data_IF_981922008380
#
_entry.id   IF_981922008380
#
_cell.length_a   1.000
_cell.length_b   1.000
_cell.length_c   1.000
_cell.angle_alpha   90.00
_cell.angle_beta   90.00
_cell.angle_gamma   90.00
#
_symmetry.space_group_name_H-M   'P 1'
#
loop_
_entity.id
_entity.type
_entity.pdbx_description
1 polymer ?
#
# COMPACT_ATOMS: atom_id res chain seq x y z
N UNK A 1 -27.30 -10.07 -1.48
CA UNK A 1 -26.83 -9.30 -2.32
C UNK A 1 -25.39 -8.78 -2.59
N UNK A 2 -24.04 -10.06 -2.23
CA UNK A 2 -22.96 -9.41 -2.16
C UNK A 2 -22.38 -11.08 -2.34
N UNK A 3 -21.42 -11.58 -2.47
CA UNK A 3 -20.63 -13.01 -2.70
C UNK A 3 -19.63 -13.37 -3.13
N UNK A 4 -19.08 -14.27 -3.35
CA UNK A 4 -17.91 -14.94 -4.15
C UNK A 4 -18.31 -15.32 -5.30
N UNK A 5 -17.12 -15.48 -6.65
CA UNK A 5 -17.81 -16.09 -7.71
C UNK A 5 -17.64 -17.54 -7.50
N UNK A 6 -18.84 -18.45 -7.97
CA UNK A 6 -19.16 -19.85 -7.98
C UNK A 6 -18.30 -20.47 -8.50
N UNK A 7 -17.09 -21.16 -8.03
CA UNK A 7 -16.38 -22.35 -9.28
C UNK A 7 -17.54 -23.39 -10.11
N UNK A 8 -18.69 -23.01 -9.90
CA UNK A 8 -19.76 -23.79 -10.84
C UNK A 8 -20.01 -23.06 -12.33
N UNK A 9 -19.77 -21.32 -11.86
CA UNK A 9 -20.07 -20.53 -12.94
C UNK A 9 -18.48 -20.50 -13.35
N UNK A 10 -17.54 -20.45 -13.21
CA UNK A 10 -16.22 -20.15 -13.08
C UNK A 10 -15.20 -21.43 -13.30
N UNK A 11 -15.05 -22.41 -14.26
CA UNK A 11 -14.91 -23.36 -14.05
C UNK A 11 -13.08 -23.65 -14.25
N UNK A 12 -13.16 -22.45 -14.82
CA UNK A 12 -11.42 -21.78 -15.00
C UNK A 12 -11.01 -20.86 -14.32
N UNK A 13 -11.81 -20.86 -13.06
CA UNK A 13 -11.00 -19.60 -12.19
C UNK A 13 -11.21 -20.60 -10.87
N UNK A 14 -10.06 -20.36 -10.37
CA UNK A 14 -9.59 -20.53 -9.03
C UNK A 14 -9.44 -19.41 -7.83
N UNK A 15 -10.41 -19.57 -7.07
CA UNK A 15 -10.95 -18.60 -5.69
C UNK A 15 -9.59 -19.02 -5.02
N UNK A 16 -8.91 -17.81 -4.08
CA UNK A 16 -7.99 -17.65 -2.93
C UNK A 16 -8.44 -16.53 -1.97
N UNK A 17 -8.23 -17.08 -0.85
CA UNK A 17 -8.80 -16.30 0.16
C UNK A 17 -7.79 -15.75 1.24
N UNK A 18 -7.26 -14.74 1.03
CA UNK A 18 -6.12 -14.15 1.38
C UNK A 18 -6.29 -13.63 2.94
N UNK A 19 -6.89 -13.77 3.44
CA UNK A 19 -7.33 -13.68 5.29
C UNK A 19 -7.33 -11.83 5.39
N UNK A 20 -6.96 -11.06 4.85
CA UNK A 20 -6.80 -9.40 5.14
C UNK A 20 -7.98 -9.15 5.61
N UNK A 21 -7.95 -8.58 6.99
CA UNK A 21 -9.24 -8.16 8.05
C UNK A 21 -9.65 -6.59 7.10
N UNK A 22 -10.90 -6.57 7.56
CA UNK A 22 -11.83 -5.36 7.22
C UNK A 22 -10.69 -3.61 7.89
N UNK A 23 -11.65 -2.78 7.41
CA UNK A 23 -10.89 -1.32 7.61
C UNK A 23 -11.41 -0.91 9.20
N UNK A 24 -12.11 -2.24 10.02
CA UNK A 24 -12.22 -1.70 11.53
C UNK A 24 -11.29 -2.05 12.21
N UNK A 25 -10.73 -3.65 11.52
CA UNK A 25 -9.51 -4.13 12.31
C UNK A 25 -8.60 -3.61 12.46
N UNK A 26 -8.73 -3.27 11.06
CA UNK A 26 -6.91 -2.01 11.23
C UNK A 26 -6.60 -0.91 11.50
N UNK A 27 -7.89 -0.20 11.98
CA UNK A 27 -8.12 0.84 12.53
C UNK A 27 -8.21 0.83 13.99
N UNK A 28 -8.30 -0.49 14.63
CA UNK A 28 -8.41 -0.73 16.18
C UNK A 28 -6.94 -1.24 16.33
N UNK A 29 -6.58 -2.09 15.35
CA UNK A 29 -4.72 -2.06 15.56
C UNK A 29 -4.10 -1.26 15.64
N UNK A 30 -4.01 -0.38 14.45
CA UNK A 30 -3.38 1.16 14.58
C UNK A 30 -3.55 2.13 15.76
N UNK A 31 -4.54 2.35 16.29
CA UNK A 31 -4.99 3.06 17.21
C UNK A 31 -4.05 2.61 18.46
N UNK A 32 -4.37 1.48 18.71
CA UNK A 32 -3.67 0.57 20.03
C UNK A 32 -2.04 0.99 19.63
N UNK A 33 -1.46 1.01 18.43
CA UNK A 33 -0.15 1.08 18.22
C UNK A 33 0.28 2.51 18.49
N UNK A 34 -0.65 3.62 18.12
CA UNK A 34 -0.53 4.75 18.25
C UNK A 34 -0.44 5.22 19.75
N UNK A 35 -1.37 4.45 20.67
CA UNK A 35 -1.71 4.59 21.76
C UNK A 35 -0.02 4.35 22.61
N UNK A 36 0.55 3.20 22.86
CA UNK A 36 1.71 2.44 22.96
C UNK A 36 3.15 3.46 22.72
N UNK A 37 3.14 4.14 21.20
CA UNK A 37 3.71 4.93 21.13
C UNK A 37 4.00 6.09 21.57
N UNK A 38 2.95 6.68 22.18
CA UNK A 38 2.45 7.95 22.40
C UNK A 38 3.27 7.83 24.24
N UNK A 39 2.86 6.68 24.79
CA UNK A 39 3.11 6.17 25.65
C UNK A 39 4.68 6.25 26.63
N UNK A 40 5.54 7.35 27.00
CA UNK A 40 6.82 7.43 27.84
C UNK A 40 7.24 6.70 28.81
N UNK A 41 6.02 6.13 28.98
CA UNK A 41 6.31 4.97 30.75
C UNK A 41 6.20 3.69 30.35
N UNK A 42 6.02 3.23 29.36
CA UNK A 42 6.60 1.86 29.00
C UNK A 42 7.69 1.28 29.28
N UNK A 43 8.11 0.31 29.79
CA UNK A 43 9.19 -0.35 30.42
C UNK A 43 9.32 -1.02 28.82
N UNK A 44 10.62 -1.15 28.54
CA UNK A 44 11.51 -1.30 27.29
C UNK A 44 11.70 -2.79 27.54
N UNK A 45 11.34 -3.87 28.83
CA UNK A 45 10.98 -4.95 28.71
C UNK A 45 10.02 -5.80 28.29
N UNK A 46 9.18 -5.24 27.92
CA UNK A 46 7.49 -6.23 27.82
C UNK A 46 7.53 -5.03 26.45
N UNK A 47 7.95 -4.12 26.23
CA UNK A 47 7.78 -3.04 24.55
C UNK A 47 7.02 -4.28 23.78
N UNK A 48 8.57 -5.04 23.19
CA UNK A 48 8.08 -6.17 22.30
C UNK A 48 6.83 -6.43 22.60
N UNK A 49 6.66 -7.51 22.95
CA UNK A 49 5.25 -8.02 23.77
C UNK A 49 3.97 -7.27 24.01
N UNK A 50 3.64 -5.93 23.79
CA UNK A 50 2.81 -4.97 23.95
C UNK A 50 2.69 -4.43 22.42
N UNK A 51 3.94 -4.13 21.28
CA UNK A 51 3.61 -3.93 20.26
C UNK A 51 2.88 -5.60 19.61
N UNK A 52 3.48 -6.56 20.09
CA UNK A 52 2.81 -7.88 18.99
C UNK A 52 1.50 -8.49 19.56
N UNK A 53 0.64 -7.09 20.65
CA UNK A 53 -0.37 -7.90 20.94
C UNK A 53 -1.48 -6.69 19.78
N UNK A 54 -1.14 -5.52 19.54
CA UNK A 54 -1.84 -5.44 18.35
C UNK A 54 -1.94 -5.39 17.22
N UNK A 55 -1.17 -7.32 16.65
CA UNK A 55 -1.19 -7.66 15.53
C UNK A 55 -1.00 -6.80 14.57
N UNK A 56 -0.51 -5.59 14.74
CA UNK A 56 -0.11 -4.81 12.93
C UNK A 56 0.56 -5.02 12.61
N UNK A 57 1.87 -5.97 13.11
CA UNK A 57 2.95 -6.26 11.80
C UNK A 57 2.28 -7.50 11.41
N UNK A 58 1.37 -8.22 11.95
CA UNK A 58 0.73 -9.39 11.48
C UNK A 58 -0.52 -9.11 10.40
N UNK A 59 -0.96 -8.25 10.36
CA UNK A 59 -1.49 -7.50 8.86
C UNK A 59 -1.07 -6.93 8.06
N UNK A 60 -0.03 -6.28 8.27
CA UNK A 60 0.94 -6.17 7.20
C UNK A 60 2.17 -7.22 6.77
N UNK A 61 1.98 -8.32 7.55
CA UNK A 61 2.50 -9.26 7.14
C UNK A 61 1.98 -10.10 5.89
N UNK A 62 0.07 -10.18 6.24
CA UNK A 62 -1.05 -10.80 5.64
C UNK A 62 -0.62 -9.88 4.12
N UNK A 63 -0.48 -8.81 4.42
CA UNK A 63 -0.55 -7.40 2.95
C UNK A 63 0.10 -8.10 2.49
N UNK A 64 1.80 -8.10 2.58
CA UNK A 64 2.58 -8.47 1.80
C UNK A 64 3.03 -10.22 1.18
N UNK A 65 2.47 -10.76 1.97
CA UNK A 65 2.17 -12.29 1.55
C UNK A 65 1.18 -11.95 0.50
N UNK A 66 0.13 -11.79 0.48
CA UNK A 66 -1.05 -11.74 -0.44
C UNK A 66 -0.52 -11.04 -1.74
N UNK A 67 0.24 -9.79 -1.88
CA UNK A 67 1.51 -9.05 -2.73
C UNK A 67 2.31 -10.12 -3.22
N UNK A 68 3.17 -10.62 -2.51
CA UNK A 68 3.57 -11.87 -3.21
C UNK A 68 3.35 -13.00 -3.75
N UNK A 69 2.16 -13.52 -3.16
CA UNK A 69 1.56 -14.51 -3.77
C UNK A 69 1.15 -14.20 -5.47
N UNK A 70 0.29 -12.58 -5.22
CA UNK A 70 0.08 -12.06 -6.79
C UNK A 70 1.34 -12.41 -7.54
N UNK A 71 2.26 -11.44 -7.21
CA UNK A 71 3.86 -11.44 -8.00
C UNK A 71 4.31 -12.60 -8.63
N UNK A 72 4.18 -13.61 -7.62
CA UNK A 72 4.32 -14.79 -7.89
C UNK A 72 3.96 -15.85 -8.87
N UNK A 73 2.40 -15.73 -8.97
CA UNK A 73 1.44 -16.11 -10.20
C UNK A 73 1.75 -15.54 -11.05
N UNK A 74 1.71 -14.17 -11.01
CA UNK A 74 2.20 -13.27 -12.53
C UNK A 74 3.48 -13.56 -13.18
N UNK A 75 4.31 -13.73 -12.70
CA UNK A 75 5.90 -14.00 -12.97
C UNK A 75 5.82 -15.29 -13.55
N UNK A 76 5.55 -16.39 -12.95
CA UNK A 76 5.81 -18.10 -13.20
C UNK A 76 4.77 -18.06 -14.42
N UNK A 77 3.84 -17.42 -14.52
CA UNK A 77 2.63 -17.47 -16.02
C UNK A 77 3.10 -17.05 -17.13
N UNK A 78 4.19 -18.13 -18.20
CA UNK A 78 4.49 -18.14 -18.89
C UNK A 78 3.54 -18.25 -20.04
N UNK A 79 2.34 -18.98 -20.32
CA UNK A 79 1.54 -19.27 -21.07
C UNK A 79 0.17 -19.27 -20.67
N UNK A 80 -0.68 -18.59 -19.39
CA UNK A 80 -1.66 -18.71 -19.12
C UNK A 80 -2.40 -17.47 -18.26
N UNK A 81 -3.78 -17.15 -19.44
CA UNK A 81 -4.31 -15.67 -19.25
C UNK A 81 -4.73 -16.04 -18.06
N UNK A 82 -4.02 -15.97 -16.90
CA UNK A 82 -4.50 -15.59 -15.50
C UNK A 82 -4.83 -14.07 -15.00
N UNK A 83 -5.89 -14.08 -15.02
CA UNK A 83 -6.85 -12.79 -14.51
C UNK A 83 -7.04 -13.02 -13.01
N UNK A 84 -6.20 -12.26 -12.29
CA UNK A 84 -6.31 -12.02 -11.11
C UNK A 84 -7.81 -11.09 -10.81
N UNK A 85 -8.57 -11.53 -10.46
CA UNK A 85 -9.87 -10.11 -10.06
C UNK A 85 -9.73 -9.92 -8.63
N UNK A 86 -9.16 -9.11 -8.33
CA UNK A 86 -9.45 -8.68 -6.85
C UNK A 86 -10.69 -7.94 -6.52
N UNK A 87 -11.44 -9.13 -6.40
CA UNK A 87 -12.84 -9.02 -6.11
C UNK A 87 -13.32 -8.77 -4.53
N UNK A 88 -13.00 -7.24 -3.86
CA UNK A 88 -13.31 -7.16 -2.37
C UNK A 88 -14.62 -6.29 -2.83
N UNK A 89 -15.66 -7.08 -1.78
CA UNK A 89 -16.65 -6.22 -1.48
C UNK A 89 -17.05 -4.88 -2.15
N UNK A 90 -15.92 -3.76 -1.90
CA UNK A 90 -16.01 -2.41 -2.22
C UNK A 90 -14.91 -2.22 -3.40
N UNK A 91 -14.21 -2.92 -3.46
CA UNK A 91 -12.92 -2.77 -4.44
C UNK A 91 -11.62 -1.88 -4.37
N UNK A 92 -11.94 -0.60 -3.09
CA UNK A 92 -10.88 0.55 -3.42
C UNK A 92 -10.08 0.44 -2.15
N UNK A 93 -9.71 -0.45 -1.48
CA UNK A 93 -8.63 -0.57 -0.01
C UNK A 93 -8.12 -2.01 -0.13
N UNK A 94 -8.00 -2.93 0.20
CA UNK A 94 -7.15 -3.94 -0.19
C UNK A 94 -6.79 -4.56 -1.35
N UNK A 95 -7.52 -3.98 -2.90
CA UNK A 95 -7.71 -4.13 -3.84
C UNK A 95 -6.02 -2.84 -4.18
N UNK A 96 -6.22 -1.81 -3.60
CA UNK A 96 -5.11 -0.99 -4.11
C UNK A 96 -4.22 -1.42 -3.30
N UNK A 97 -3.96 -1.95 -1.95
CA UNK A 97 -2.88 -2.24 -1.73
C UNK A 97 -2.16 -3.47 -2.14
N UNK A 98 -2.80 -4.25 -2.78
CA UNK A 98 -2.22 -5.77 -3.39
C UNK A 98 -2.00 -5.38 -4.74
N UNK A 99 -2.84 -4.89 -5.58
CA UNK A 99 -2.29 -4.40 -6.83
C UNK A 99 -1.45 -3.22 -6.96
N UNK A 100 -0.94 -2.80 -6.28
CA UNK A 100 0.28 -1.88 -6.25
C UNK A 100 1.11 -2.65 -5.49
N UNK A 101 1.57 -2.98 -4.70
CA UNK A 101 2.53 -3.94 -4.28
C UNK A 101 2.68 -5.08 -4.84
N UNK A 102 2.00 -5.64 -5.45
CA UNK A 102 2.53 -6.61 -6.91
C UNK A 102 3.03 -6.18 -7.75
N UNK A 103 2.69 -4.51 -8.41
CA UNK A 103 3.19 -3.79 -9.42
C UNK A 103 4.56 -3.82 -8.79
N UNK A 104 4.73 -3.36 -7.85
CA UNK A 104 6.31 -2.73 -6.89
C UNK A 104 7.50 -4.18 -7.32
N UNK A 105 6.33 -5.05 -6.52
CA UNK A 105 7.39 -6.45 -6.58
C UNK A 105 8.08 -7.11 -8.29
N UNK A 106 7.11 -6.54 -9.49
CA UNK A 106 6.99 -7.08 -10.57
C UNK A 106 8.29 -6.51 -11.41
N UNK A 107 7.65 -4.69 -11.66
CA UNK A 107 7.57 -4.00 -12.56
C UNK A 107 8.80 -3.14 -12.03
N UNK A 108 10.24 -2.87 -12.36
CA UNK A 108 11.51 -2.14 -11.73
C UNK A 108 10.89 -0.51 -12.07
N UNK A 109 9.83 -0.11 -12.42
CA UNK A 109 9.69 1.18 -12.92
C UNK A 109 8.89 1.84 -11.57
N UNK A 110 8.69 0.31 -11.33
CA UNK A 110 7.26 1.18 -9.94
C UNK A 110 8.47 1.60 -8.54
N UNK A 111 9.56 1.09 -8.92
CA UNK A 111 10.58 1.39 -7.88
C UNK A 111 11.74 2.79 -8.12
N UNK A 112 10.92 3.42 -9.48
CA UNK A 112 11.28 4.78 -9.38
C UNK A 112 10.79 5.75 -8.71
N UNK A 113 10.89 7.35 -8.45
CA UNK A 113 10.24 8.02 -7.80
C UNK A 113 8.98 8.41 -8.47
N UNK A 114 9.70 8.12 -10.03
CA UNK A 114 8.06 8.40 -10.71
C UNK A 114 7.60 7.66 -11.05
N UNK A 115 7.93 5.98 -11.12
CA UNK A 115 6.89 5.01 -10.70
C UNK A 115 6.26 4.82 -10.09
N UNK A 116 6.52 5.26 -8.09
CA UNK A 116 5.52 5.19 -7.24
C UNK A 116 4.70 6.04 -7.20
N UNK A 117 5.00 7.48 -7.85
CA UNK A 117 4.33 8.53 -7.71
C UNK A 117 3.15 7.84 -8.95
N UNK A 118 3.29 7.82 -10.02
CA UNK A 118 2.24 7.29 -11.13
C UNK A 118 1.58 5.91 -10.67
N UNK A 119 1.96 5.34 -9.85
CA UNK A 119 1.54 4.22 -9.06
C UNK A 119 0.72 4.83 -8.00
N UNK A 120 0.78 5.72 -7.30
CA UNK A 120 -0.39 6.05 -6.64
C UNK A 120 -1.37 7.12 -7.21
N UNK A 121 -1.14 7.63 -8.07
CA UNK A 121 -1.88 8.68 -9.03
C UNK A 121 -2.86 7.21 -9.92
N UNK A 122 -2.73 5.96 -10.14
CA UNK A 122 -3.68 5.56 -10.74
C UNK A 122 -4.31 4.88 -9.47
N UNK A 123 -3.40 3.61 -8.77
CA UNK A 123 -4.15 2.72 -8.10
C UNK A 123 -4.68 3.49 -6.69
N UNK A 124 -4.78 4.36 -6.09
CA UNK A 124 -5.46 4.67 -4.97
C UNK A 124 -6.13 6.00 -5.47
N UNK A 125 -5.37 7.06 -6.07
CA UNK A 125 -6.30 8.75 -7.10
C UNK A 125 -7.49 8.32 -7.31
N UNK A 126 -6.48 7.84 -8.80
CA UNK A 126 -7.59 7.62 -10.05
C UNK A 126 -8.89 6.41 -9.76
N UNK A 127 -8.72 5.20 -8.69
CA UNK A 127 -9.17 4.08 -8.82
C UNK A 127 -9.81 4.35 -7.24
N UNK A 128 -10.41 5.67 -7.08
CA UNK A 128 -11.12 5.89 -6.31
C UNK A 128 -11.12 5.49 -4.47
N UNK A 129 -9.76 5.36 -4.39
CA UNK A 129 -9.46 5.10 -2.79
C UNK A 129 -10.31 6.24 -1.99
N UNK A 130 -11.31 6.40 -0.54
CA UNK A 130 -11.39 7.19 -0.42
C UNK A 130 -10.98 7.95 1.02
N UNK A 131 -10.14 8.68 0.51
CA UNK A 131 -8.54 9.32 1.27
C UNK A 131 -9.61 10.20 2.55
N UNK A 132 -10.40 11.01 2.11
CA UNK A 132 -10.84 11.83 2.90
C UNK A 132 -11.64 10.97 4.17
N UNK A 133 -12.48 10.01 3.36
CA UNK A 133 -13.23 9.14 4.60
C UNK A 133 -12.45 8.11 5.48
N UNK A 134 -11.21 7.54 5.19
CA UNK A 134 -10.64 6.71 5.80
C UNK A 134 -9.15 7.64 6.51
N UNK A 135 -8.96 8.96 6.22
CA UNK A 135 -8.28 10.07 7.29
C UNK A 135 -8.83 10.38 8.47
N UNK A 136 -10.23 9.88 7.97
CA UNK A 136 -11.33 10.49 9.00
C UNK A 136 -12.46 12.26 9.08
N UNK A 137 -11.44 12.59 8.12
CA UNK A 137 -12.62 14.44 8.10
C UNK A 137 -13.79 14.03 7.26
N UNK A 138 -14.42 13.33 7.05
CA UNK A 138 -15.82 13.47 6.85
C UNK A 138 -16.83 12.98 7.97
N UNK A 139 -18.09 13.53 8.17
CA UNK A 139 -18.89 13.16 9.04
C UNK A 139 -19.40 11.43 9.34
N UNK A 140 -18.06 10.74 9.17
CA UNK A 140 -18.13 9.00 9.29
C UNK A 140 -17.42 8.81 9.48
N UNK A 141 -17.32 8.68 11.59
CA UNK A 141 -15.65 8.74 11.93
C UNK A 141 -15.76 6.80 11.69
N UNK A 142 -16.40 6.38 11.66
CA UNK A 142 -16.54 4.84 11.37
C UNK A 142 -15.72 4.29 10.43
N UNK A 143 -15.38 4.70 9.41
CA UNK A 143 -15.06 4.79 7.66
C UNK A 143 -13.61 5.05 8.00
N UNK A 144 -13.01 5.89 9.16
CA UNK A 144 -11.70 5.98 9.30
C UNK A 144 -11.18 4.80 9.33
N UNK A 145 -9.73 4.80 8.87
CA UNK A 145 -8.81 3.48 9.10
C UNK A 145 -7.48 3.80 8.13
N UNK A 146 -6.23 3.71 8.98
CA UNK A 146 -4.76 3.76 8.22
C UNK A 146 -4.74 3.06 6.42
N UNK A 147 -5.57 3.12 5.90
CA UNK A 147 -5.46 1.60 4.61
C UNK A 147 -4.18 2.44 4.03
N UNK A 148 -4.11 3.71 3.63
CA UNK A 148 -2.35 4.14 2.85
C UNK A 148 -1.28 4.38 3.70
N UNK A 149 -1.59 4.34 4.97
CA UNK A 149 -0.30 4.24 5.55
C UNK A 149 0.59 2.85 5.72
N UNK A 150 -1.18 2.19 5.72
CA UNK A 150 -0.23 0.50 5.67
C UNK A 150 0.65 -0.43 4.78
N UNK A 151 -0.05 0.89 3.26
CA UNK A 151 0.50 0.24 2.08
C UNK A 151 1.71 0.66 2.02
N UNK A 152 2.01 2.26 2.29
CA UNK A 152 3.37 3.04 2.55
C UNK A 152 4.47 2.25 3.86
N UNK A 153 3.54 1.59 4.95
CA UNK A 153 4.70 0.62 5.76
C UNK A 153 5.15 -0.49 4.60
N UNK A 154 3.95 -1.41 4.20
CA UNK A 154 4.65 -2.58 3.26
C UNK A 154 5.55 -2.37 2.15
N UNK A 155 5.36 -1.01 1.63
CA UNK A 155 6.91 -0.70 0.97
C UNK A 155 8.05 0.22 1.36
N UNK A 156 8.16 0.54 2.55
CA UNK A 156 9.14 0.54 3.49
C UNK A 156 9.97 -0.77 3.93
N UNK A 157 9.17 -1.99 4.20
CA UNK A 157 9.35 -3.12 4.84
C UNK A 157 9.89 -3.98 3.38
N UNK A 158 10.12 -3.27 2.12
CA UNK A 158 10.09 -4.13 0.78
C UNK A 158 11.82 -3.53 0.62
N UNK A 159 11.61 -1.94 0.52
CA UNK A 159 12.63 -1.24 0.70
C UNK A 159 13.92 -1.26 1.33
N UNK A 160 13.67 -1.53 3.13
CA UNK A 160 14.51 -2.23 3.77
C UNK A 160 15.39 -3.42 3.62
N UNK A 161 14.28 -4.46 2.48
CA UNK A 161 14.92 -6.00 2.46
C UNK A 161 15.91 -5.54 1.29
N UNK A 162 15.51 -4.80 0.22
CA UNK A 162 16.22 -4.45 -1.22
C UNK A 162 16.76 -3.41 -1.23
N UNK A 163 17.39 -3.05 -0.81
CA UNK A 163 17.63 -1.42 -0.64
C UNK A 163 17.99 -0.63 -2.16
N UNK A 164 19.16 -1.70 -2.54
CA UNK A 164 19.99 -1.16 -3.61
C UNK A 164 18.75 -0.94 -5.06
N UNK A 165 17.27 -1.55 -4.94
CA UNK A 165 16.03 -1.62 -5.83
C UNK A 165 15.48 -0.49 -6.11
N UNK A 166 15.88 0.20 -5.24
CA UNK A 166 15.09 1.29 -5.43
C UNK A 166 15.63 2.90 -5.04
N UNK A 167 14.77 3.68 -6.23
CA UNK A 167 15.45 5.09 -6.23
C UNK A 167 15.15 5.94 -5.38
N UNK A 168 14.39 5.63 -4.21
CA UNK A 168 13.76 6.47 -3.42
C UNK A 168 14.62 6.06 -1.70
N UNK A 169 14.39 6.18 -1.19
CA UNK A 169 14.99 6.36 0.59
C UNK A 169 13.08 6.35 1.44
N UNK A 170 13.81 6.05 2.66
CA UNK A 170 12.77 6.58 3.96
C UNK A 170 12.12 7.84 3.69
N UNK A 171 12.75 8.38 3.57
CA UNK A 171 12.70 10.02 3.41
C UNK A 171 11.42 10.31 2.67
N UNK A 172 11.19 9.72 1.40
CA UNK A 172 10.49 9.79 0.55
C UNK A 172 8.57 9.29 0.91
N UNK A 173 9.14 8.27 1.68
CA UNK A 173 8.04 7.55 2.14
C UNK A 173 7.11 8.14 3.44
N UNK A 174 8.10 8.97 4.28
CA UNK A 174 7.68 9.29 5.51
C UNK A 174 7.40 10.53 5.28
N UNK A 175 7.21 11.33 3.83
CA UNK A 175 7.04 12.75 3.22
C UNK A 175 5.59 11.89 2.88
N UNK A 176 5.22 11.00 2.36
CA UNK A 176 3.96 10.50 1.86
C UNK A 176 2.96 10.21 3.00
N UNK A 177 3.57 9.26 4.31
CA UNK A 177 3.25 9.06 5.77
C UNK A 177 2.42 10.16 6.14
N UNK A 178 3.16 11.68 6.38
CA UNK A 178 2.93 13.03 6.98
C UNK A 178 1.78 13.67 6.01
N UNK A 179 1.95 13.90 4.60
CA UNK A 179 1.09 14.06 3.72
C UNK A 179 -0.32 13.93 3.28
N UNK A 180 -0.81 12.26 3.47
CA UNK A 180 -1.14 11.51 3.01
C UNK A 180 -2.75 12.09 3.50
N UNK A 181 -2.49 13.09 4.59
CA UNK A 181 -3.70 12.98 5.56
C UNK A 181 -3.42 14.70 5.95
N UNK A 182 -2.72 15.47 5.50
CA UNK A 182 -2.38 16.97 6.18
C UNK A 182 -3.32 17.56 5.68
N UNK A 183 -3.71 17.65 4.40
CA UNK A 183 -4.41 18.74 3.63
C UNK A 183 -3.83 19.95 3.11
N UNK A 184 -1.93 19.68 3.36
CA UNK A 184 -1.29 20.46 2.47
C UNK A 184 -1.25 20.66 0.97
N UNK A 185 -1.81 19.61 0.64
CA UNK A 185 -1.57 19.45 -0.79
C UNK A 185 -2.85 18.93 -1.33
N UNK A 186 -3.06 18.89 -2.99
CA UNK A 186 -4.28 18.85 -3.20
C UNK A 186 -4.57 17.18 -3.53
N UNK A 187 -3.33 16.08 -3.76
CA UNK A 187 -3.43 15.02 -4.33
C UNK A 187 -4.72 14.16 -3.51
N UNK A 188 -4.25 14.41 -2.14
CA UNK A 188 -5.55 13.37 -1.25
C UNK A 188 -6.63 14.01 -0.83
N UNK A 189 -6.87 15.11 -1.52
CA UNK A 189 -8.43 15.51 -1.43
C UNK A 189 -9.37 14.28 -2.09
N UNK A 190 -10.64 14.99 -1.10
CA UNK A 190 -12.01 14.05 -1.45
C UNK A 190 -12.04 12.59 -1.62
N UNK A 191 -12.53 11.90 -2.26
CA UNK A 191 -12.54 10.65 -2.16
C UNK A 191 -12.77 9.80 -3.52
N UNK A 192 -12.91 10.86 -4.87
CA UNK A 192 -12.77 10.05 -5.97
C UNK A 192 -11.99 11.38 -6.80
N UNK A 193 -11.73 10.57 -8.39
CA UNK A 193 -11.12 11.71 -9.20
C UNK A 193 -12.40 12.71 -9.59
N UNK A 194 -13.53 12.19 -9.53
CA UNK A 194 -14.44 12.97 -10.02
C UNK A 194 -15.11 13.98 -9.45
N UNK A 195 -14.74 14.24 -7.80
CA UNK A 195 -15.15 15.06 -6.72
C UNK A 195 -13.83 16.16 -6.86
N UNK A 196 -12.38 15.78 -6.92
CA UNK A 196 -11.05 16.39 -7.55
C UNK A 196 -11.33 17.65 -8.62
N UNK A 197 -11.95 16.61 -9.98
CA UNK A 197 -12.30 17.15 -11.13
C UNK A 197 -13.45 18.48 -10.81
N UNK A 198 -14.58 17.76 -10.14
CA UNK A 198 -15.40 19.02 -10.09
C UNK A 198 -14.84 20.12 -8.76
N UNK A 199 -13.98 19.95 -7.89
CA UNK A 199 -13.71 20.61 -7.25
C UNK A 199 -12.66 21.87 -7.61
N UNK A 200 -11.58 21.50 -8.99
CA UNK A 200 -10.50 22.11 -9.37
C UNK A 200 -9.13 22.04 -8.93
N UNK A 201 -9.26 21.15 -8.17
CA UNK A 201 -7.50 21.13 -7.43
C UNK A 201 -6.80 20.61 -7.91
N UNK A 202 -6.61 20.91 -8.85
CA UNK A 202 -5.32 20.80 -10.25
C UNK A 202 -4.98 22.18 -10.15
N UNK A 203 -6.28 23.31 -10.03
CA UNK A 203 -5.71 24.58 -10.65
C UNK A 203 -5.85 25.34 -8.88
N UNK A 204 -6.62 24.40 -8.11
CA UNK A 204 -6.51 25.35 -6.75
C UNK A 204 -5.46 24.92 -5.38
N UNK A 205 -4.87 23.95 -5.65
CA UNK A 205 -3.72 23.23 -4.95
C UNK A 205 -2.52 22.89 -5.42
N UNK A 206 -1.47 23.07 -4.61
CA UNK A 206 0.05 22.30 -4.88
C UNK A 206 -0.33 21.00 -5.03
N UNK A 207 0.33 20.77 -6.20
CA UNK A 207 0.92 19.16 -5.85
C UNK A 207 1.97 18.62 -4.81
N UNK A 208 2.21 17.41 -4.24
CA UNK A 208 3.06 16.99 -3.58
C UNK A 208 4.03 16.68 -4.10
N UNK A 209 3.80 16.21 -5.56
CA UNK A 209 4.72 15.88 -6.63
C UNK A 209 5.86 17.15 -6.92
N UNK A 210 5.76 18.50 -6.84
CA UNK A 210 5.97 19.11 -7.24
C UNK A 210 7.19 19.75 -5.83
N UNK A 211 7.44 18.84 -5.12
CA UNK A 211 8.23 19.29 -3.77
C UNK A 211 9.69 18.19 -4.09
N UNK A 212 10.76 18.93 -4.67
CA UNK A 212 11.83 18.17 -4.50
C UNK A 212 12.04 16.94 -4.13
N UNK A 213 12.30 15.27 -4.55
CA UNK A 213 12.68 14.37 -3.74
C UNK A 213 14.16 13.98 -4.35
N UNK A 214 15.12 13.59 -3.07
CA UNK A 214 16.02 13.61 -3.10
C UNK A 214 16.37 11.70 -3.91
N UNK A 215 17.15 11.75 -4.08
CA UNK A 215 17.83 9.90 -4.91
C UNK A 215 18.62 9.30 -3.67
N UNK A 216 17.86 8.13 -3.23
CA UNK A 216 18.72 7.07 -2.67
C UNK A 216 19.94 6.76 -3.14
N UNK A 217 20.99 7.28 -2.22
CA UNK A 217 22.64 7.01 -2.68
C UNK A 217 22.78 5.74 -2.80
N UNK A 218 22.09 4.56 -2.41
CA UNK A 218 22.21 3.00 -2.13
C UNK A 218 21.89 2.65 -3.75
N UNK A 219 20.99 3.39 -4.34
CA UNK A 219 20.34 2.84 -5.48
C UNK A 219 20.82 2.20 -6.52
N UNK A 220 21.02 1.06 -6.88
CA UNK A 220 21.84 0.46 -8.17
C UNK A 220 21.23 -0.25 -8.94
N UNK A 221 20.25 0.59 -9.82
CA UNK A 221 19.24 -0.50 -11.30
C UNK A 221 20.06 -1.22 -11.77
N UNK A 222 20.00 -2.69 -12.18
CA UNK A 222 20.50 -2.99 -13.34
C UNK A 222 19.48 -3.39 -14.16
N UNK A 223 19.08 -2.80 -15.41
CA UNK A 223 18.46 -2.49 -16.44
C UNK A 223 18.29 -4.28 -16.99
N UNK A 224 19.18 -5.14 -17.24
CA UNK A 224 18.83 -6.54 -17.50
C UNK A 224 18.10 -7.51 -16.49
N UNK A 225 17.90 -7.48 -15.31
CA UNK A 225 17.38 -7.49 -14.17
C UNK A 225 15.40 -7.35 -14.35
N UNK A 226 15.24 -8.01 -15.15
CA UNK A 226 13.46 -8.38 -15.32
C UNK A 226 12.97 -8.99 -14.08
N UNK A 227 13.66 -9.35 -12.71
CA UNK A 227 13.87 -10.37 -12.14
C UNK A 227 12.90 -10.15 -10.82
N UNK A 228 11.55 -10.23 -10.93
CA UNK A 228 10.87 -9.99 -9.88
C UNK A 228 11.69 -10.29 -8.23
N UNK A 229 11.07 -9.17 -7.18
CA UNK A 229 11.88 -9.33 -5.94
C UNK A 229 11.73 -10.11 -5.06
N UNK A 230 10.86 -11.41 -5.35
CA UNK A 230 10.52 -12.28 -4.72
C UNK A 230 11.01 -12.92 -4.75
N UNK A 231 12.07 -12.91 -5.95
CA UNK A 231 12.68 -14.57 -6.56
C UNK A 231 14.36 -13.65 -5.63
N UNK A 232 14.71 -12.76 -5.73
CA UNK A 232 15.69 -12.31 -5.23
C UNK A 232 16.49 -13.10 -3.67
N UNK A 233 17.18 -13.51 -3.42
CA UNK A 233 18.04 -13.82 -2.03
C UNK A 233 18.40 -12.56 -1.23
N UNK A 234 17.64 -12.88 -0.09
CA UNK A 234 18.63 -12.13 0.72
C UNK A 234 19.89 -12.10 0.75
N UNK A 235 20.44 -10.92 0.63
CA UNK A 235 22.20 -10.57 0.96
C UNK A 235 21.98 -10.69 2.30
N UNK A 236 22.09 -12.29 2.96
CA UNK A 236 22.76 -12.15 4.39
C UNK A 236 23.93 -10.66 4.61
N UNK A 237 23.28 -10.14 5.31
CA UNK A 237 24.73 -9.07 6.25
C UNK A 237 25.11 -9.37 7.28
#
# INVERSE_FOLDING_TARGET
GHGTESSSWYANAKILFLDIDNIHTMRKSFDELCQIAANTTVDDTDWLSIVAKTSWSSHVQKVLCGASLIAKRVANTVNILFYFLLAFIDGWDRTSQLASLAQILLDPFCRTIRGLIMLIEKDWLAFGHKFMDRNGTTQRPNERSPIFFQFVECVWQIVQQFPEEFEFDESFLIRLADHHGSYWFGNFLYNSEKERVDNEVHNRCISLWSWPIERSTRYNPDPEKKVCVCFKKKKNY
#
